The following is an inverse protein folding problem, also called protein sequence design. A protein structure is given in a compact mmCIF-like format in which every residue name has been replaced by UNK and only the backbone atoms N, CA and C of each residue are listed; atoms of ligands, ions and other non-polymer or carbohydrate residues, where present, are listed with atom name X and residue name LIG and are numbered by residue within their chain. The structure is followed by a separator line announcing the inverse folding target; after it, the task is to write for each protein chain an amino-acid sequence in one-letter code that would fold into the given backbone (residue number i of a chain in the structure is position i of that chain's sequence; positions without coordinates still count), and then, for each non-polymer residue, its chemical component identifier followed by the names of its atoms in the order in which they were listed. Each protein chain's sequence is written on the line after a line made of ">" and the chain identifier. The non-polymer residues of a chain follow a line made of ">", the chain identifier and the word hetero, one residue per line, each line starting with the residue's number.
data_IF_530010536878
#
_entry.id   IF_530010536878
#
_cell.length_a   1.000
_cell.length_b   1.000
_cell.length_c   1.000
_cell.angle_alpha   90.00
_cell.angle_beta   90.00
_cell.angle_gamma   90.00
#
_symmetry.space_group_name_H-M   'P 1'
#
loop_
_entity.id
_entity.type
_entity.pdbx_description
1 polymer ?
#
# COMPACT_ATOMS: atom_id res chain seq x y z
N UNK A 1 -13.46 -21.32 19.13
CA UNK A 1 -12.59 -20.31 19.37
C UNK A 1 -11.56 -20.61 20.61
N UNK A 2 -12.33 -19.76 21.44
CA UNK A 2 -11.61 -19.46 22.80
C UNK A 2 -10.74 -20.40 23.65
N UNK A 3 -11.00 -21.58 23.54
CA UNK A 3 -10.36 -23.31 23.78
C UNK A 3 -9.41 -23.43 22.72
N UNK A 4 -9.78 -23.74 21.69
CA UNK A 4 -9.21 -24.39 21.07
C UNK A 4 -7.33 -23.28 19.85
N UNK A 5 -8.38 -21.97 20.12
CA UNK A 5 -7.88 -21.16 19.35
C UNK A 5 -7.75 -21.21 17.66
N UNK A 6 -8.21 -22.25 17.18
CA UNK A 6 -8.42 -22.65 15.83
C UNK A 6 -10.66 -22.96 15.82
N UNK A 7 -10.75 -22.62 14.16
CA UNK A 7 -11.85 -23.08 14.15
C UNK A 7 -12.36 -23.65 12.30
N UNK A 8 -13.32 -24.10 12.21
CA UNK A 8 -13.42 -24.61 11.30
C UNK A 8 -14.95 -24.22 10.71
N UNK A 9 -15.45 -22.78 11.61
CA UNK A 9 -16.77 -22.60 10.97
C UNK A 9 -16.74 -21.41 10.08
N UNK A 10 -17.66 -21.27 9.21
CA UNK A 10 -17.90 -20.45 7.98
C UNK A 10 -18.96 -19.39 8.79
N UNK A 11 -18.39 -18.05 8.72
CA UNK A 11 -19.19 -17.02 8.68
C UNK A 11 -19.27 -16.13 7.26
N UNK A 12 -20.65 -15.28 7.38
CA UNK A 12 -20.65 -14.51 6.87
C UNK A 12 -20.45 -13.22 6.94
N UNK A 13 -19.32 -12.41 6.17
CA UNK A 13 -18.67 -11.40 6.11
C UNK A 13 -19.38 -10.30 5.41
N UNK A 14 -19.61 -9.00 6.05
CA UNK A 14 -20.03 -7.82 5.14
C UNK A 14 -19.28 -6.80 5.55
N UNK A 15 -18.22 -6.42 4.36
CA UNK A 15 -17.37 -4.93 4.39
C UNK A 15 -18.46 -3.86 4.59
N UNK A 16 -17.85 -3.06 5.28
CA UNK A 16 -18.53 -1.81 5.10
C UNK A 16 -18.16 -0.92 4.03
N UNK A 17 -17.41 -0.87 2.94
CA UNK A 17 -17.38 -0.45 1.83
C UNK A 17 -16.34 -1.21 0.78
N UNK A 18 -16.71 -1.02 -0.61
CA UNK A 18 -15.23 -1.24 -1.09
C UNK A 18 -14.27 -0.43 -1.97
N UNK A 19 -12.97 -0.93 -2.13
CA UNK A 19 -12.16 -0.25 -3.05
C UNK A 19 -11.61 -0.77 -4.13
N UNK A 20 -11.23 -0.31 -5.27
CA UNK A 20 -11.13 -0.48 -6.35
C UNK A 20 -10.07 0.70 -7.01
N UNK A 21 -8.90 -0.03 -7.60
CA UNK A 21 -8.19 0.87 -8.96
C UNK A 21 -8.49 0.28 -10.27
N UNK A 22 -8.22 1.20 -11.36
CA UNK A 22 -8.32 1.27 -12.67
C UNK A 22 -8.44 -0.18 -13.86
N UNK A 23 -7.79 -0.94 -13.38
CA UNK A 23 -7.17 -2.20 -13.54
C UNK A 23 -8.53 -2.81 -13.99
N UNK A 24 -8.96 -3.28 -12.08
CA UNK A 24 -10.14 -4.44 -11.93
C UNK A 24 -11.15 -3.62 -11.81
N UNK A 25 -11.27 -2.53 -12.04
CA UNK A 25 -12.35 -1.07 -12.02
C UNK A 25 -13.08 -1.26 -13.12
N UNK A 26 -12.63 -1.02 -14.28
CA UNK A 26 -13.05 -1.47 -15.89
C UNK A 26 -13.56 -2.45 -16.09
N UNK A 27 -13.19 -3.82 -15.36
CA UNK A 27 -13.76 -4.87 -15.68
C UNK A 27 -15.62 -4.75 -14.99
N UNK A 28 -15.24 -4.59 -14.07
CA UNK A 28 -15.93 -4.63 -12.92
C UNK A 28 -17.18 -3.71 -13.07
N UNK A 29 -17.18 -2.49 -13.78
CA UNK A 29 -18.07 -1.48 -14.29
C UNK A 29 -18.80 -2.08 -15.39
N UNK A 30 -17.85 -2.78 -16.20
CA UNK A 30 -18.55 -3.75 -17.12
C UNK A 30 -19.43 -5.08 -17.00
N UNK A 31 -19.07 -5.23 -15.62
CA UNK A 31 -20.05 -6.24 -15.37
C UNK A 31 -21.45 -6.01 -14.95
N UNK A 32 -21.02 -5.02 -13.90
CA UNK A 32 -22.35 -4.43 -13.60
C UNK A 32 -23.11 -3.85 -14.54
N UNK A 33 -23.22 -3.31 -16.21
CA UNK A 33 -23.50 -2.57 -17.12
C UNK A 33 -23.76 -4.24 -17.89
N UNK A 34 -23.40 -5.04 -18.12
CA UNK A 34 -23.95 -6.15 -18.51
C UNK A 34 -24.93 -6.88 -17.25
N UNK A 35 -25.17 -6.75 -16.08
CA UNK A 35 -26.04 -6.58 -15.40
C UNK A 35 -26.91 -6.39 -15.61
N UNK A 36 -26.87 -5.13 -15.84
CA UNK A 36 -28.37 -4.30 -15.71
C UNK A 36 -29.15 -4.41 -17.25
N UNK A 37 -28.22 -5.17 -18.30
CA UNK A 37 -28.79 -5.12 -19.58
C UNK A 37 -29.77 -6.68 -19.35
N UNK A 38 -29.23 -7.86 -18.47
CA UNK A 38 -29.46 -8.89 -18.22
C UNK A 38 -31.03 -8.62 -17.61
N UNK A 39 -30.91 -8.47 -16.14
CA UNK A 39 -32.10 -7.76 -15.56
C UNK A 39 -33.34 -7.11 -16.65
N UNK A 40 -32.76 -6.51 -17.47
CA UNK A 40 -33.40 -5.78 -18.42
C UNK A 40 -34.19 -6.96 -19.32
N UNK A 41 -33.32 -7.72 -19.65
CA UNK A 41 -33.79 -8.77 -20.70
C UNK A 41 -35.12 -9.42 -20.00
N UNK A 42 -35.00 -9.97 -19.03
CA UNK A 42 -35.74 -10.55 -17.84
C UNK A 42 -36.66 -9.88 -17.52
N UNK A 43 -36.83 -8.93 -17.39
CA UNK A 43 -38.03 -7.72 -17.43
C UNK A 43 -38.45 -7.22 -15.52
N UNK A 44 -37.12 -7.51 -15.25
CA UNK A 44 -36.92 -6.88 -14.31
C UNK A 44 -36.10 -5.37 -14.58
N UNK A 45 -36.28 -4.48 -13.44
CA UNK A 45 -35.48 -3.14 -12.99
C UNK A 45 -34.39 -2.99 -13.33
N UNK A 46 -33.53 -2.40 -14.24
CA UNK A 46 -31.99 -2.44 -14.24
C UNK A 46 -31.48 -1.39 -13.11
N UNK A 47 -32.55 -0.63 -12.49
CA UNK A 47 -31.51 0.39 -11.14
C UNK A 47 -31.65 -0.39 -10.05
N UNK A 48 -31.97 -1.98 -9.98
CA UNK A 48 -31.75 -2.45 -8.99
C UNK A 48 -30.42 -2.73 -9.03
N UNK A 49 -29.84 -3.26 -10.11
CA UNK A 49 -28.32 -3.17 -10.26
C UNK A 49 -27.40 -2.35 -9.92
N UNK A 50 -26.99 -1.80 -8.50
CA UNK A 50 -26.63 -0.52 -7.83
C UNK A 50 -25.77 -1.24 -6.65
N UNK A 51 -24.55 -0.65 -6.73
CA UNK A 51 -23.84 -0.67 -5.27
C UNK A 51 -24.63 -0.49 -3.96
N UNK A 52 -24.55 -1.66 -2.97
CA UNK A 52 -25.56 -0.68 -1.51
C UNK A 52 -24.65 -0.67 -1.02
N UNK A 53 -23.35 -0.70 -0.63
CA UNK A 53 -22.21 -0.25 0.10
C UNK A 53 -21.41 0.75 -0.79
N UNK A 54 -21.15 2.16 -0.35
CA UNK A 54 -19.98 2.97 -0.51
C UNK A 54 -18.73 1.80 -1.80
N UNK A 55 -18.66 2.65 -3.25
CA UNK A 55 -17.32 2.19 -3.96
C UNK A 55 -16.81 3.13 -4.46
N UNK A 56 -15.27 3.12 -3.38
CA UNK A 56 -14.41 4.34 -4.62
C UNK A 56 -13.66 3.78 -5.16
N UNK A 57 -13.26 4.23 -6.72
CA UNK A 57 -12.52 3.62 -7.46
C UNK A 57 -11.24 5.05 -7.76
N UNK A 58 -10.19 3.97 -7.39
CA UNK A 58 -9.01 5.38 -7.65
C UNK A 58 -8.30 4.99 -9.27
N UNK A 59 -8.11 5.96 -9.91
CA UNK A 59 -7.67 5.89 -11.19
C UNK A 59 -5.70 6.07 -11.11
N UNK A 60 -5.13 5.03 -11.02
CA UNK A 60 -3.59 5.16 -10.45
C UNK A 60 -2.97 4.05 -11.19
N UNK A 61 -3.13 2.97 -12.08
CA UNK A 61 -2.65 1.66 -12.51
C UNK A 61 -2.27 2.43 -13.96
N UNK A 62 -2.37 3.27 -14.57
CA UNK A 62 -2.51 3.70 -16.35
C UNK A 62 -1.21 4.46 -16.22
N UNK A 63 -0.88 5.05 -15.26
CA UNK A 63 0.28 5.99 -15.84
C UNK A 63 1.72 4.96 -15.81
N UNK A 64 2.27 5.30 -17.17
CA UNK A 64 3.86 5.13 -17.12
C UNK A 64 4.91 5.96 -17.68
N UNK A 65 6.00 5.42 -16.92
CA UNK A 65 7.12 5.90 -16.81
C UNK A 65 8.13 6.40 -18.08
N UNK A 66 7.39 6.66 -18.82
CA UNK A 66 8.03 6.96 -20.81
C UNK A 66 8.98 8.35 -20.61
N UNK A 67 8.71 9.08 -19.54
CA UNK A 67 9.96 10.32 -19.73
C UNK A 67 10.45 10.22 -17.90
N UNK A 68 11.25 10.53 -18.09
CA UNK A 68 12.09 10.17 -16.58
C UNK A 68 13.71 11.50 -16.75
N UNK A 69 13.73 11.46 -15.72
CA UNK A 69 15.61 12.56 -15.00
C UNK A 69 15.03 13.77 -15.52
N UNK A 70 13.89 14.64 -15.70
CA UNK A 70 14.07 15.89 -16.11
C UNK A 70 12.43 16.38 -15.72
N UNK A 71 12.76 17.87 -16.07
CA UNK A 71 11.54 18.61 -15.07
C UNK A 71 10.03 18.21 -16.35
N UNK A 72 10.53 17.83 -17.50
CA UNK A 72 9.03 17.69 -18.03
C UNK A 72 8.57 16.47 -18.12
N UNK A 73 9.13 15.35 -17.17
CA UNK A 73 8.54 14.36 -16.90
C UNK A 73 7.39 13.98 -16.40
N UNK A 74 6.75 14.63 -15.34
CA UNK A 74 5.27 14.75 -15.41
C UNK A 74 4.28 14.86 -16.49
N UNK A 75 4.47 15.84 -17.22
CA UNK A 75 3.52 16.60 -18.11
C UNK A 75 3.69 15.41 -19.13
N UNK A 76 4.40 15.07 -19.25
CA UNK A 76 5.09 14.17 -20.88
C UNK A 76 4.43 13.11 -20.41
N UNK A 77 4.32 12.42 -19.35
CA UNK A 77 3.93 10.63 -19.24
C UNK A 77 2.50 11.51 -18.80
N UNK A 78 1.74 12.32 -17.92
CA UNK A 78 0.17 12.31 -17.97
C UNK A 78 -0.02 12.66 -19.51
N UNK A 79 0.14 13.78 -19.89
CA UNK A 79 -0.39 13.49 -21.52
C UNK A 79 -0.51 12.15 -22.38
N UNK A 80 0.62 11.22 -21.87
CA UNK A 80 0.27 9.87 -22.80
C UNK A 80 -0.23 9.10 -22.46
N UNK A 81 -1.00 9.17 -20.40
CA UNK A 81 -1.78 8.71 -19.95
C UNK A 81 -2.90 9.24 -20.72
N UNK A 82 -3.15 9.98 -20.95
CA UNK A 82 -4.30 10.32 -21.37
C UNK A 82 -5.08 9.83 -22.76
N UNK A 83 -4.11 10.39 -23.81
CA UNK A 83 -3.52 9.50 -24.95
C UNK A 83 -3.53 8.39 -25.22
N UNK A 84 -3.62 7.21 -24.09
CA UNK A 84 -3.74 6.22 -24.01
C UNK A 84 -5.27 5.32 -23.28
N UNK A 85 -5.77 6.49 -23.28
CA UNK A 85 -6.06 5.61 -21.95
C UNK A 85 -8.47 6.30 -21.95
N UNK A 86 -8.34 7.56 -22.85
CA UNK A 86 -9.65 7.86 -22.88
C UNK A 86 -10.57 8.13 -23.04
N UNK A 87 -10.80 6.55 -23.59
CA UNK A 87 -12.10 5.73 -23.53
C UNK A 87 -12.34 4.81 -22.38
N UNK A 88 -10.95 4.38 -21.41
CA UNK A 88 -11.40 3.75 -20.34
C UNK A 88 -12.00 5.18 -19.25
N UNK A 89 -11.12 6.17 -19.03
CA UNK A 89 -11.46 7.45 -18.42
C UNK A 89 -12.81 7.39 -18.90
N UNK A 90 -13.40 7.75 -20.06
CA UNK A 90 -14.98 8.23 -20.20
C UNK A 90 -16.01 7.43 -19.40
N UNK A 91 -15.48 5.78 -19.60
CA UNK A 91 -16.15 4.74 -19.18
C UNK A 91 -16.21 4.71 -18.04
N UNK A 92 -14.97 4.74 -17.28
CA UNK A 92 -15.50 4.68 -15.00
C UNK A 92 -16.33 6.40 -15.48
N UNK A 93 -15.57 7.57 -15.85
CA UNK A 93 -16.64 8.96 -15.43
C UNK A 93 -18.56 8.80 -15.86
N UNK A 94 -18.57 7.49 -16.72
CA UNK A 94 -19.96 6.92 -17.17
C UNK A 94 -20.34 6.26 -16.05
N UNK A 95 -19.33 5.25 -15.23
CA UNK A 95 -19.91 4.37 -14.58
C UNK A 95 -20.32 5.76 -13.02
N UNK A 96 -19.71 6.48 -12.78
CA UNK A 96 -19.65 7.31 -11.21
C UNK A 96 -20.96 8.07 -11.16
N UNK A 97 -21.62 8.02 -12.91
CA UNK A 97 -22.56 9.00 -13.11
C UNK A 97 -23.73 7.77 -12.80
N UNK A 98 -23.42 6.70 -13.38
CA UNK A 98 -24.60 5.61 -13.89
C UNK A 98 -25.07 4.76 -12.48
N UNK A 99 -24.43 4.41 -11.51
CA UNK A 99 -24.15 3.66 -10.11
C UNK A 99 -24.25 5.08 -8.82
N UNK A 100 -25.42 4.74 -8.26
CA UNK A 100 -24.98 5.57 -6.90
C UNK A 100 -23.94 4.76 -5.79
N UNK A 101 -23.51 4.94 -4.71
CA UNK A 101 -22.77 4.86 -3.62
C UNK A 101 -21.19 4.74 -4.45
N UNK A 102 -21.16 5.01 -6.22
CA UNK A 102 -19.78 4.91 -6.70
C UNK A 102 -19.11 6.00 -6.55
N UNK A 103 -17.75 6.16 -6.50
CA UNK A 103 -16.95 7.39 -7.00
C UNK A 103 -15.90 7.13 -7.82
N UNK A 104 -15.65 8.24 -8.51
CA UNK A 104 -14.25 7.68 -9.13
C UNK A 104 -13.77 9.03 -8.90
N UNK A 105 -12.30 8.47 -8.37
CA UNK A 105 -11.25 9.49 -7.92
C UNK A 105 -10.22 9.48 -9.42
N UNK A 106 -10.10 10.59 -9.82
CA UNK A 106 -9.20 10.93 -11.11
C UNK A 106 -8.00 10.89 -10.96
N UNK A 107 -7.48 10.65 -12.54
CA UNK A 107 -5.87 10.41 -12.77
C UNK A 107 -5.21 11.89 -12.34
N UNK A 108 -3.77 10.99 -11.99
CA UNK A 108 -2.52 12.23 -10.90
C UNK A 108 -3.45 12.61 -9.48
N UNK A 109 -4.17 12.09 -9.24
CA UNK A 109 -4.42 12.19 -7.68
C UNK A 109 -3.50 11.48 -6.53
N UNK A 110 -3.51 10.00 -7.21
CA UNK A 110 -2.71 9.25 -5.93
C UNK A 110 -2.80 7.91 -6.23
N UNK A 111 -2.04 6.68 -5.63
CA UNK A 111 -2.46 5.72 -5.69
C UNK A 111 -3.26 5.06 -4.44
N UNK A 112 -4.24 4.17 -4.85
CA UNK A 112 -5.42 4.31 -4.08
C UNK A 112 -5.26 4.05 -2.68
N UNK A 113 -4.20 3.00 -2.31
CA UNK A 113 -4.05 3.01 -0.76
C UNK A 113 -3.40 4.04 -0.25
N UNK A 114 -3.10 5.04 -0.41
CA UNK A 114 -2.10 6.16 -0.16
C UNK A 114 -3.32 7.00 -0.15
N UNK A 115 -4.33 7.08 -0.93
CA UNK A 115 -5.77 8.06 -1.01
C UNK A 115 -6.67 7.48 -0.01
N UNK A 116 -6.48 6.39 -0.39
CA UNK A 116 -7.63 5.85 1.06
C UNK A 116 -6.98 5.82 2.57
N UNK A 117 -5.43 6.03 2.97
CA UNK A 117 -5.02 6.32 4.16
C UNK A 117 -5.68 7.90 4.28
N UNK A 118 -4.81 8.56 3.33
CA UNK A 118 -5.10 9.68 3.52
C UNK A 118 -6.57 10.48 3.55
N UNK A 119 -7.19 10.15 2.97
CA UNK A 119 -8.49 10.80 2.62
C UNK A 119 -10.19 9.56 2.94
N UNK A 120 -10.06 8.92 2.39
CA UNK A 120 -10.99 7.53 2.12
C UNK A 120 -11.47 7.14 3.40
N UNK A 121 -10.58 6.20 4.03
CA UNK A 121 -10.76 5.62 5.55
C UNK A 121 -11.28 6.54 6.80
N UNK A 122 -12.47 6.01 7.04
CA UNK A 122 -12.47 6.63 8.59
C UNK A 122 -12.04 6.12 10.01
N UNK A 123 -11.96 4.64 9.75
CA UNK A 123 -11.52 4.39 11.18
C UNK A 123 -12.97 4.07 12.26
N UNK A 124 -14.23 4.48 11.81
CA UNK A 124 -14.82 4.35 12.23
C UNK A 124 -16.24 5.35 11.47
N UNK A 125 -17.09 4.21 10.97
CA UNK A 125 -18.35 5.18 10.33
C UNK A 125 -19.36 5.51 10.59
N UNK A 126 -20.41 6.55 10.47
CA UNK A 126 -21.75 6.13 10.54
C UNK A 126 -22.71 6.27 9.86
N UNK A 127 -23.67 6.27 9.53
CA UNK A 127 -25.12 6.02 8.86
C UNK A 127 -26.33 6.41 9.85
N UNK A 128 -27.42 6.65 9.55
CA UNK A 128 -28.55 6.74 10.06
C UNK A 128 -29.06 5.16 9.59
N UNK A 129 -29.72 4.65 10.48
CA UNK A 129 -30.81 3.26 10.75
C UNK A 129 -31.82 3.77 11.41
N UNK A 130 -33.19 3.26 11.40
CA UNK A 130 -34.58 3.33 11.99
C UNK A 130 -34.41 4.83 12.60
N UNK A 131 -33.85 5.85 12.11
CA UNK A 131 -34.13 6.87 12.47
C UNK A 131 -33.24 7.55 13.98
N UNK A 132 -31.79 6.40 13.97
CA UNK A 132 -30.87 6.60 15.03
C UNK A 132 -29.68 6.72 14.46
N UNK A 133 -28.71 7.64 14.40
CA UNK A 133 -27.33 7.17 13.77
C UNK A 133 -26.27 6.36 14.50
N UNK A 134 -25.94 4.91 13.78
CA UNK A 134 -25.34 4.47 14.18
C UNK A 134 -24.13 4.61 13.98
N UNK A 135 -23.12 4.03 14.97
CA UNK A 135 -21.67 4.00 14.89
C UNK A 135 -20.92 2.70 14.44
N UNK A 136 -19.78 2.29 13.62
CA UNK A 136 -19.22 1.04 13.61
C UNK A 136 -18.06 1.04 13.06
N UNK A 137 -17.28 0.05 12.83
CA UNK A 137 -16.08 0.08 12.27
C UNK A 137 -16.05 0.14 11.16
N UNK A 138 -14.77 1.06 10.52
CA UNK A 138 -14.19 1.10 8.88
C UNK A 138 -14.00 -0.55 8.72
N UNK A 139 -14.48 -0.71 7.30
CA UNK A 139 -13.96 -2.79 6.70
C UNK A 139 -14.34 -2.35 5.37
N UNK A 140 -13.61 -3.20 5.01
CA UNK A 140 -13.30 -3.06 3.85
C UNK A 140 -12.69 -4.25 3.34
N UNK A 141 -13.26 -4.79 1.33
CA UNK A 141 -12.14 -5.83 0.70
C UNK A 141 -11.98 -4.56 -0.38
N UNK A 142 -11.17 -4.78 -1.47
CA UNK A 142 -10.59 -4.16 -2.26
C UNK A 142 -10.31 -5.19 -3.29
N UNK A 143 -10.09 -4.55 -4.41
CA UNK A 143 -10.07 -5.57 -5.69
C UNK A 143 -8.29 -5.04 -6.41
N UNK A 144 -6.97 -4.96 -5.18
CA UNK A 144 -6.19 -4.92 -5.28
C UNK A 144 -5.61 -5.37 -3.63
N UNK A 145 -4.28 -6.37 -3.97
CA UNK A 145 -3.99 -7.27 -2.99
C UNK A 145 -3.41 -6.46 -1.60
N UNK A 146 -2.79 -5.29 -1.62
CA UNK A 146 -2.14 -4.72 -1.14
C UNK A 146 -3.35 -3.31 0.07
N UNK A 147 -4.55 -3.36 -0.51
CA UNK A 147 -5.45 -3.10 0.31
C UNK A 147 -5.72 -3.29 2.02
N UNK A 148 -4.66 -4.31 2.41
CA UNK A 148 -4.46 -4.49 3.39
C UNK A 148 -3.33 -3.35 3.88
N UNK A 149 -2.93 -2.51 3.31
CA UNK A 149 -2.17 -0.78 3.79
C UNK A 149 -3.28 -0.62 5.26
N UNK A 150 -4.29 -0.49 4.79
CA UNK A 150 -5.11 0.40 5.17
C UNK A 150 -5.63 0.02 7.05
N UNK A 151 -4.91 -1.51 7.07
CA UNK A 151 -5.10 -1.74 8.95
C UNK A 151 -4.34 -1.39 9.21
N UNK A 152 -3.30 -0.63 8.94
CA UNK A 152 -2.24 0.36 9.82
C UNK A 152 -3.36 1.46 10.28
N UNK A 153 -4.15 1.94 9.81
CA UNK A 153 -4.96 3.14 10.39
C UNK A 153 -6.13 2.45 11.21
N UNK A 154 -6.09 0.94 11.48
CA UNK A 154 -6.92 -0.10 12.20
C UNK A 154 -8.29 -0.23 11.68
N UNK A 155 -7.90 -0.59 10.61
CA UNK A 155 -9.38 -0.44 9.39
C UNK A 155 -9.35 -2.07 9.02
N UNK A 156 -10.12 -2.96 9.08
CA UNK A 156 -10.08 -4.23 8.69
C UNK A 156 -10.13 -4.62 7.16
N UNK A 157 -9.44 -4.90 6.62
CA UNK A 157 -9.46 -4.94 4.94
C UNK A 157 -8.53 -5.68 4.64
N UNK A 158 -8.64 -6.19 3.14
CA UNK A 158 -7.95 -7.36 2.60
C UNK A 158 -7.92 -6.96 1.08
N UNK A 159 -7.19 -8.12 0.49
CA UNK A 159 -7.77 -7.87 -1.48
C UNK A 159 -8.50 -9.27 -1.84
N UNK A 160 -9.40 -9.04 -2.29
CA UNK A 160 -10.01 -10.18 -3.19
C UNK A 160 -10.30 -10.02 -4.62
N UNK A 161 -10.72 -11.28 -5.22
CA UNK A 161 -11.09 -10.55 -6.67
C UNK A 161 -12.15 -10.07 -7.02
N UNK A 162 -12.04 -9.49 -8.50
CA UNK A 162 -13.00 -8.48 -8.81
C UNK A 162 -14.37 -9.11 -8.37
N UNK A 163 -15.04 -10.42 -8.78
CA UNK A 163 -15.74 -10.99 -8.34
C UNK A 163 -16.67 -10.92 -7.22
N UNK A 164 -15.58 -11.37 -6.17
CA UNK A 164 -15.81 -11.16 -5.08
C UNK A 164 -16.23 -9.82 -4.50
N UNK A 165 -15.37 -8.74 -5.05
CA UNK A 165 -15.80 -7.44 -4.49
C UNK A 165 -17.40 -7.34 -5.55
N UNK A 166 -17.41 -7.48 -6.29
CA UNK A 166 -18.64 -6.88 -7.00
C UNK A 166 -20.07 -7.46 -6.52
N UNK A 167 -19.71 -9.54 -5.80
CA UNK A 167 -20.63 -9.29 -4.95
C UNK A 167 -20.77 -9.12 -3.42
N UNK A 168 -19.90 -8.45 -2.57
CA UNK A 168 -20.23 -7.83 -2.17
C UNK A 168 -20.63 -6.01 -2.22
N UNK A 169 -20.07 -5.61 -3.15
CA UNK A 169 -21.00 -4.23 -3.50
C UNK A 169 -22.47 -4.48 -3.86
N UNK A 170 -22.70 -5.56 -4.28
CA UNK A 170 -24.35 -6.04 -4.08
C UNK A 170 -24.69 -6.51 -2.88
N UNK A 171 -24.31 -6.51 -1.52
CA UNK A 171 -24.86 -6.62 -0.62
C UNK A 171 -24.50 -8.19 -0.19
N UNK A 172 -23.74 -8.84 -1.23
CA UNK A 172 -23.73 -10.38 -0.84
C UNK A 172 -22.36 -10.44 0.33
N UNK A 173 -22.66 -11.33 1.64
CA UNK A 173 -21.59 -11.37 2.49
C UNK A 173 -20.67 -11.97 1.41
N UNK A 174 -19.24 -11.73 1.84
CA UNK A 174 -17.86 -12.41 1.82
C UNK A 174 -18.05 -14.09 2.70
N UNK A 175 -18.29 -15.41 2.44
CA UNK A 175 -18.28 -16.25 3.00
C UNK A 175 -16.44 -16.24 3.12
N UNK A 176 -16.34 -16.90 4.48
CA UNK A 176 -15.01 -17.21 4.98
C UNK A 176 -15.01 -17.94 6.22
N UNK A 177 -13.99 -18.91 6.72
CA UNK A 177 -13.92 -19.44 7.94
C UNK A 177 -13.17 -18.17 8.90
N UNK A 178 -13.89 -18.47 10.04
CA UNK A 178 -13.02 -17.75 11.03
C UNK A 178 -11.80 -17.94 11.29
N UNK A 179 -10.93 -16.98 10.69
CA UNK A 179 -9.56 -17.21 10.78
C UNK A 179 -8.47 -17.39 12.16
N UNK A 180 -7.80 -18.18 11.67
CA UNK A 180 -6.33 -18.04 13.20
C UNK A 180 -6.20 -16.85 13.01
N UNK A 181 -5.45 -16.13 14.46
CA UNK A 181 -4.73 -15.47 14.26
C UNK A 181 -3.77 -15.42 15.35
N UNK A 182 -2.35 -14.68 14.14
CA UNK A 182 -1.42 -14.91 14.90
C UNK A 182 -0.45 -13.67 15.62
N UNK A 183 -0.34 -13.31 16.59
CA UNK A 183 0.28 -12.19 17.43
C UNK A 183 1.38 -12.01 16.90
N UNK A 184 2.00 -10.81 16.58
CA UNK A 184 3.04 -10.17 16.00
C UNK A 184 3.80 -9.18 17.41
N UNK A 185 4.72 -9.67 18.20
CA UNK A 185 5.18 -8.86 19.38
C UNK A 185 6.18 -7.98 18.95
N UNK A 186 5.72 -6.89 19.08
CA UNK A 186 7.09 -5.83 18.75
C UNK A 186 7.39 -5.50 20.15
N UNK A 187 8.59 -5.07 20.57
CA UNK A 187 9.16 -4.55 21.20
C UNK A 187 10.74 -3.67 21.03
N UNK A 188 10.83 -2.55 21.91
CA UNK A 188 12.15 -1.80 21.57
C UNK A 188 11.80 -0.94 20.28
N UNK A 189 13.08 -0.18 20.19
CA UNK A 189 12.87 0.75 19.02
C UNK A 189 13.54 0.48 17.94
N UNK A 190 13.58 1.02 16.64
CA UNK A 190 14.00 0.96 15.45
C UNK A 190 15.28 1.51 15.92
N UNK A 191 16.69 1.16 15.60
CA UNK A 191 18.06 1.70 15.69
C UNK A 191 18.14 3.05 14.63
N UNK A 192 19.52 3.64 14.91
CA UNK A 192 19.11 5.12 13.93
C UNK A 192 20.20 4.08 12.73
N UNK A 193 19.53 5.18 11.78
CA UNK A 193 19.70 4.32 10.34
C UNK A 193 18.43 2.89 9.97
N UNK A 194 18.24 2.49 10.66
CA UNK A 194 16.95 1.73 10.16
C UNK A 194 15.79 2.35 10.13
N UNK A 195 15.30 1.78 9.03
CA UNK A 195 13.69 1.84 8.50
C UNK A 195 12.53 1.45 8.61
N UNK A 196 11.37 1.88 8.08
CA UNK A 196 10.30 1.26 7.98
C UNK A 196 10.15 -0.27 7.06
N UNK A 197 11.03 0.17 5.89
CA UNK A 197 11.25 -0.55 4.89
C UNK A 197 12.26 -1.94 5.30
N UNK A 198 13.02 -1.56 6.23
CA UNK A 198 13.65 -2.53 6.72
C UNK A 198 13.36 -3.54 8.14
N UNK A 199 12.51 -2.65 8.78
CA UNK A 199 11.41 -3.37 9.78
C UNK A 199 10.26 -4.03 8.80
N UNK A 200 9.77 -3.85 7.52
CA UNK A 200 9.18 -4.86 7.52
C UNK A 200 8.98 -5.98 6.14
N UNK A 201 10.49 -5.62 5.73
CA UNK A 201 11.72 -6.83 5.10
C UNK A 201 11.77 -7.83 6.19
N UNK A 202 12.19 -7.65 7.37
CA UNK A 202 12.16 -8.53 8.48
C UNK A 202 11.14 -8.71 8.78
N UNK A 203 9.86 -8.30 9.14
CA UNK A 203 8.75 -9.00 9.59
C UNK A 203 8.09 -9.94 8.20
N UNK A 204 8.58 -9.52 6.73
CA UNK A 204 8.32 -10.38 6.00
C UNK A 204 9.23 -11.51 5.92
N UNK A 205 10.05 -11.91 6.19
CA UNK A 205 11.39 -13.15 6.11
C UNK A 205 10.65 -13.55 7.24
N UNK A 206 10.32 -13.30 8.06
CA UNK A 206 9.82 -14.04 9.63
C UNK A 206 8.47 -14.67 9.44
N UNK A 207 7.42 -14.02 9.04
CA UNK A 207 6.29 -14.46 8.89
C UNK A 207 5.99 -15.68 7.72
N UNK A 208 6.82 -15.75 6.36
CA UNK A 208 7.55 -15.73 5.48
C UNK A 208 7.87 -17.37 5.77
N UNK A 209 8.42 -17.45 6.97
CA UNK A 209 9.13 -18.93 7.50
C UNK A 209 8.27 -19.48 8.50
N UNK A 210 7.25 -18.80 8.88
CA UNK A 210 6.23 -19.24 9.88
C UNK A 210 5.47 -19.89 9.16
N UNK A 211 4.68 -19.44 8.13
CA UNK A 211 3.55 -19.92 7.01
C UNK A 211 2.55 -19.26 7.67
N UNK A 212 1.82 -17.91 7.16
CA UNK A 212 0.99 -17.18 7.93
C UNK A 212 -0.59 -17.23 6.51
N UNK A 213 -0.32 -18.22 5.74
CA UNK A 213 -1.31 -18.43 4.44
C UNK A 213 -2.33 -18.33 5.16
N UNK A 214 -3.72 -17.61 5.00
CA UNK A 214 -5.36 -17.95 4.88
C UNK A 214 -5.29 -17.32 6.20
N UNK A 215 -4.37 -16.49 7.33
CA UNK A 215 -4.81 -16.57 8.74
C UNK A 215 -4.50 -14.94 8.82
N UNK A 216 -4.99 -14.19 9.56
CA UNK A 216 -4.45 -12.73 10.11
C UNK A 216 -3.37 -12.91 11.21
N UNK A 217 -2.65 -11.78 11.02
CA UNK A 217 -1.71 -11.15 11.74
C UNK A 217 -2.26 -9.97 12.76
N UNK A 218 -2.01 -10.03 13.99
CA UNK A 218 -2.21 -8.77 14.64
C UNK A 218 -1.25 -8.55 15.26
N UNK A 219 -0.76 -7.27 15.38
CA UNK A 219 0.63 -6.44 15.67
C UNK A 219 0.29 -6.16 17.21
N UNK A 220 1.24 -6.42 18.01
CA UNK A 220 1.18 -5.67 19.57
C UNK A 220 2.49 -5.92 20.27
N UNK A 221 2.04 -5.16 21.34
CA UNK A 221 3.41 -5.10 22.44
C UNK A 221 3.64 -3.43 22.23
N UNK A 222 5.27 -3.50 22.95
CA UNK A 222 5.31 -1.48 23.40
C UNK A 222 6.01 -1.70 22.73
N UNK A 223 6.81 -2.20 21.37
CA UNK A 223 7.06 -1.46 20.08
C UNK A 223 6.13 -0.60 19.26
N UNK A 224 4.91 -0.97 19.41
CA UNK A 224 3.58 0.07 18.82
C UNK A 224 3.98 1.55 18.98
N UNK A 225 4.16 1.60 20.62
CA UNK A 225 4.66 2.81 20.98
C UNK A 225 5.58 4.02 20.64
N UNK A 226 6.47 3.13 19.50
CA UNK A 226 7.46 3.64 18.35
C UNK A 226 7.69 4.26 17.10
N UNK A 227 6.33 3.16 16.57
CA UNK A 227 5.95 3.49 14.96
C UNK A 227 4.86 4.93 14.69
N UNK A 228 5.18 5.20 13.93
CA UNK A 228 4.20 6.33 13.71
C UNK A 228 2.96 5.37 12.62
N UNK A 229 2.30 5.94 12.44
CA UNK A 229 0.91 5.09 11.48
C UNK A 229 1.66 4.87 10.06
N UNK A 230 2.31 5.27 9.86
CA UNK A 230 3.03 5.49 7.97
C UNK A 230 4.26 4.00 8.33
N UNK A 231 4.65 3.95 9.62
CA UNK A 231 5.67 2.51 9.69
C UNK A 231 4.43 1.73 9.62
N UNK A 232 3.41 1.58 10.51
CA UNK A 232 2.47 0.86 10.89
C UNK A 232 1.77 0.50 9.23
N UNK A 233 1.41 1.34 8.59
CA UNK A 233 0.97 1.05 7.39
C UNK A 233 1.96 0.54 6.41
N UNK A 234 3.25 0.57 5.93
CA UNK A 234 4.52 0.03 5.65
C UNK A 234 3.77 -0.69 5.66
N UNK A 235 4.27 -2.06 7.50
CA UNK A 235 4.27 -3.07 7.61
C UNK A 235 2.84 -3.84 6.99
N UNK A 236 1.69 -3.37 7.49
CA UNK A 236 0.19 -3.78 7.21
C UNK A 236 0.51 -4.09 5.58
N UNK A 237 0.98 -3.20 4.59
CA UNK A 237 0.52 -3.16 3.06
C UNK A 237 1.24 -4.42 2.65
N UNK A 238 2.60 -4.79 3.48
CA UNK A 238 3.39 -6.37 2.73
C UNK A 238 2.33 -7.96 3.46
N UNK A 239 1.24 -7.70 3.77
CA UNK A 239 0.58 -9.24 4.50
C UNK A 239 0.58 -9.51 3.15
N UNK A 240 0.39 -9.11 1.79
CA UNK A 240 0.24 -10.24 0.82
C UNK A 240 1.59 -11.14 0.57
N UNK A 241 2.78 -10.72 0.86
CA UNK A 241 3.99 -10.77 0.48
C UNK A 241 4.24 -11.61 1.67
N UNK A 242 3.94 -11.35 2.90
CA UNK A 242 4.00 -12.59 3.77
C UNK A 242 3.24 -13.87 3.78
N UNK A 243 2.23 -13.48 2.90
CA UNK A 243 0.76 -14.87 3.21
C UNK A 243 -0.14 -14.47 3.77
N UNK A 244 0.06 -13.38 4.94
CA UNK A 244 -1.20 -13.12 5.51
C UNK A 244 -2.74 -13.00 4.66
N UNK A 245 -3.70 -12.94 5.68
CA UNK A 245 -4.75 -12.05 4.87
C UNK A 245 -4.80 -10.98 5.12
N UNK A 246 -4.40 -10.32 6.19
CA UNK A 246 -4.01 -8.76 6.64
C UNK A 246 -2.79 -9.08 7.65
N UNK A 247 -2.76 -8.00 8.11
CA UNK A 247 -1.75 -7.48 9.29
C UNK A 247 -2.49 -6.15 10.00
N UNK A 248 -2.95 -6.33 10.83
CA UNK A 248 -3.76 -5.56 11.63
C UNK A 248 -3.22 -4.46 12.70
N UNK A 249 -3.08 -3.50 13.07
CA UNK A 249 -2.77 -2.39 14.02
C UNK A 249 -4.09 -1.89 14.55
N UNK A 250 -3.76 -2.31 16.46
CA UNK A 250 -5.57 -1.89 17.19
C UNK A 250 -5.56 0.01 17.04
N UNK A 251 -6.44 0.23 17.53
CA UNK A 251 -6.37 1.61 17.30
C UNK A 251 -6.10 2.32 19.24
N UNK A 252 -5.20 3.12 18.40
CA UNK A 252 -4.52 3.85 19.63
C UNK A 252 -4.34 5.06 19.52
N UNK A 253 -3.22 5.88 20.21
CA UNK A 253 -3.20 7.52 20.22
C UNK A 253 -2.34 7.91 19.66
N UNK A 254 -1.47 6.86 18.62
CA UNK A 254 -1.11 7.41 16.85
C UNK A 254 -2.20 7.31 15.64
N UNK A 255 -2.91 6.53 15.94
CA UNK A 255 -4.41 6.37 15.06
C UNK A 255 -5.22 7.82 15.31
N UNK A 256 -5.18 8.23 15.99
CA UNK A 256 -5.69 9.60 16.31
C UNK A 256 -4.67 10.98 16.13
N UNK A 257 -3.72 10.67 16.25
CA UNK A 257 -2.65 11.84 16.23
C UNK A 257 -2.85 11.72 14.14
N UNK A 258 -2.51 10.88 13.44
CA UNK A 258 -2.69 10.65 12.06
C UNK A 258 -3.88 10.91 11.28
N UNK A 259 -5.24 11.39 12.24
CA UNK A 259 -6.23 11.32 11.41
C UNK A 259 -6.64 12.87 11.78
N UNK A 260 -6.19 13.54 13.01
CA UNK A 260 -6.11 14.96 13.00
C UNK A 260 -4.89 15.52 11.76
N UNK A 261 -3.67 14.96 11.86
CA UNK A 261 -2.21 15.24 11.12
C UNK A 261 -2.74 15.17 9.68
N UNK A 262 -3.72 14.70 9.01
CA UNK A 262 -4.60 14.25 7.78
C UNK A 262 -5.46 15.18 8.06
N UNK A 263 -6.33 15.93 8.25
CA UNK A 263 -7.48 16.76 7.82
C UNK A 263 -8.69 16.19 8.50
N UNK A 264 -9.09 15.45 8.88
CA UNK A 264 -9.78 14.46 9.71
C UNK A 264 -10.88 15.47 10.64
N UNK A 265 -12.00 15.87 9.83
CA UNK A 265 -12.57 16.49 10.65
C UNK A 265 -13.04 16.06 12.45
N UNK A 266 -12.68 17.07 13.22
CA UNK A 266 -12.51 17.12 15.11
C UNK A 266 -13.62 15.96 15.54
N UNK A 267 -14.86 16.25 14.92
CA UNK A 267 -15.94 15.47 15.45
C UNK A 267 -15.55 14.36 15.30
N UNK A 268 -15.02 13.51 13.83
CA UNK A 268 -14.52 12.23 13.51
C UNK A 268 -13.47 11.76 14.17
N UNK A 269 -12.80 12.52 15.04
CA UNK A 269 -11.27 11.83 16.17
C UNK A 269 -12.21 11.74 17.04
N UNK A 270 -13.03 12.45 17.54
CA UNK A 270 -13.82 12.39 18.91
C UNK A 270 -14.52 10.85 18.83
N UNK A 271 -15.36 10.64 17.59
CA UNK A 271 -16.02 9.64 17.78
C UNK A 271 -15.33 8.43 17.42
N UNK A 272 -13.92 8.29 16.61
CA UNK A 272 -13.25 7.53 16.72
C UNK A 272 -12.32 7.29 17.75
N UNK A 273 -12.10 7.60 18.90
CA UNK A 273 -11.96 7.43 20.55
C UNK A 273 -12.74 7.07 21.21
N UNK A 274 -14.32 7.45 21.34
CA UNK A 274 -15.22 7.61 22.23
C UNK A 274 -16.14 5.91 21.69
N UNK A 275 -15.65 5.74 20.31
CA UNK A 275 -16.52 4.24 19.94
C UNK A 275 -15.09 3.21 20.20
N UNK A 276 -13.72 3.57 19.85
CA UNK A 276 -12.96 2.35 20.31
C UNK A 276 -13.19 2.32 21.85
N UNK A 277 -12.74 2.94 23.01
CA UNK A 277 -13.35 2.90 24.31
C UNK A 277 -14.62 2.34 24.32
N UNK A 278 -15.54 2.50 24.29
CA UNK A 278 -16.87 2.15 24.36
C UNK A 278 -16.99 0.59 24.23
N UNK A 279 -16.26 0.31 22.87
CA UNK A 279 -16.02 -0.98 23.05
C UNK A 279 -14.94 -2.05 23.06
N UNK A 280 -14.03 -1.31 23.98
CA UNK A 280 -12.98 -2.17 24.22
C UNK A 280 -11.59 -2.33 23.32
N UNK A 281 -11.72 -1.67 22.15
CA UNK A 281 -10.94 -1.57 20.84
C UNK A 281 -9.92 -0.64 21.03
N UNK A 282 -9.42 -0.22 21.98
CA UNK A 282 -8.25 0.57 22.06
C UNK A 282 -7.44 0.27 23.01
N UNK A 283 -6.52 0.32 22.14
CA UNK A 283 -4.68 -0.36 22.62
C UNK A 283 -4.57 0.22 24.48
N UNK A 284 -4.49 1.24 23.96
CA UNK A 284 -3.66 1.96 25.52
C UNK A 284 -4.78 1.36 26.94
N UNK A 285 -5.80 1.22 26.86
CA UNK A 285 -6.79 0.86 28.00
C UNK A 285 -6.64 -0.77 28.01
N UNK A 286 -6.22 -2.13 27.07
CA UNK A 286 -6.20 -2.79 27.28
C UNK A 286 -5.59 -3.81 28.64
N UNK A 287 -6.43 -4.46 29.50
CA UNK A 287 -6.50 -5.51 30.40
C UNK A 287 -5.05 -6.11 30.62
N UNK A 288 -5.00 -7.05 29.43
CA UNK A 288 -4.33 -7.70 29.12
C UNK A 288 -4.34 -8.00 27.40
N UNK A 289 -2.97 -8.28 26.99
CA UNK A 289 -3.23 -8.79 25.33
C UNK A 289 -3.81 -9.93 24.79
N UNK A 290 -4.29 -9.54 24.06
CA UNK A 290 -5.42 -10.74 22.87
C UNK A 290 -4.96 -12.16 23.19
N UNK A 291 -5.60 -12.89 23.28
CA UNK A 291 -5.34 -14.19 23.00
C UNK A 291 -4.81 -14.80 21.72
N UNK A 292 -3.81 -15.25 20.97
CA UNK A 292 -3.47 -14.88 19.58
C UNK A 292 -3.41 -16.97 19.68
N UNK A 293 -3.65 -17.40 18.48
CA UNK A 293 -3.38 -18.33 17.77
C UNK A 293 -2.17 -19.34 18.12
N UNK A 294 -1.12 -18.09 18.03
CA UNK A 294 0.19 -18.38 17.87
C UNK A 294 0.76 -16.79 18.19
N UNK A 295 2.29 -17.05 18.83
CA UNK A 295 3.00 -15.63 18.55
C UNK A 295 4.25 -15.81 17.87
N UNK A 296 4.71 -14.51 17.66
CA UNK A 296 6.26 -14.18 17.38
C UNK A 296 6.36 -13.10 18.17
N UNK A 297 7.52 -12.91 18.08
CA UNK A 297 8.22 -11.45 18.77
C UNK A 297 9.74 -11.10 18.16
N UNK A 298 8.98 -9.78 17.72
CA UNK A 298 10.56 -9.26 17.10
C UNK A 298 11.12 -8.13 18.13
N UNK A 299 12.46 -8.07 18.52
CA UNK A 299 12.86 -6.78 19.23
C UNK A 299 13.60 -6.16 18.01
N UNK A 300 13.03 -4.82 17.91
CA UNK A 300 12.79 -3.70 17.06
C UNK A 300 14.55 -3.49 17.60
N UNK A 301 15.16 -3.50 17.87
CA UNK A 301 16.62 -2.74 17.74
C UNK A 301 17.66 -3.52 17.48
N UNK A 302 17.04 -4.91 17.22
CA UNK A 302 18.31 -5.86 16.14
C UNK A 302 18.22 -5.57 14.83
N UNK A 303 17.15 -5.03 14.25
CA UNK A 303 17.02 -4.47 12.86
C UNK A 303 17.72 -3.70 11.96
N UNK A 304 18.32 -4.22 10.70
CA UNK A 304 19.29 -3.36 10.82
C UNK A 304 19.31 -3.08 9.23
N UNK A 305 19.77 -2.10 8.58
CA UNK A 305 19.54 -2.22 7.13
C UNK A 305 19.81 -3.09 6.07
N UNK A 306 18.65 -3.12 5.00
CA UNK A 306 18.41 -4.63 4.26
C UNK A 306 17.31 -4.00 2.87
N UNK A 307 18.08 -5.08 2.10
CA UNK A 307 17.15 -5.04 0.68
C UNK A 307 16.56 -6.32 0.00
N UNK A 308 15.93 -6.25 -0.19
CA UNK A 308 15.06 -7.86 -0.84
C UNK A 308 14.80 -7.96 -2.08
N UNK A 309 15.64 -9.22 -2.63
CA UNK A 309 15.69 -10.04 -3.64
C UNK A 309 16.78 -11.18 -3.65
N UNK A 310 17.25 -11.19 -5.78
CA UNK A 310 16.75 -10.20 -6.74
C UNK A 310 15.44 -10.53 -7.01
N UNK A 311 14.74 -11.69 -6.66
CA UNK A 311 13.51 -12.37 -7.43
C UNK A 311 12.09 -12.05 -6.30
N UNK A 312 12.34 -12.47 -5.13
CA UNK A 312 10.86 -12.55 -4.09
C UNK A 312 11.28 -11.73 -2.85
N UNK A 313 10.39 -11.07 -2.50
CA UNK A 313 10.90 -9.89 -1.27
C UNK A 313 10.86 -10.37 0.15
N UNK A 314 10.30 -12.09 -0.01
CA UNK A 314 11.08 -12.25 1.53
C UNK A 314 12.75 -12.65 1.26
N UNK A 315 13.35 -12.65 0.23
CA UNK A 315 14.79 -12.91 0.22
C UNK A 315 15.57 -11.60 0.72
N UNK A 316 15.45 -11.29 1.95
CA UNK A 316 16.00 -10.26 2.76
C UNK A 316 17.73 -10.52 3.08
N UNK A 317 18.12 -9.75 2.38
CA UNK A 317 19.80 -9.42 2.31
C UNK A 317 19.84 -8.49 2.82
N UNK A 318 20.93 -8.51 4.29
CA UNK A 318 21.66 -6.97 4.81
C UNK A 318 21.91 -6.49 4.25
N UNK A 319 22.09 -4.53 3.89
CA UNK A 319 22.91 -4.06 3.27
C UNK A 319 24.22 -4.14 2.97
N UNK A 320 25.17 -4.76 4.65
CA UNK A 320 26.20 -5.02 4.90
C UNK A 320 27.00 -5.82 4.45
N UNK A 321 26.16 -6.83 3.41
CA UNK A 321 26.29 -7.97 2.97
C UNK A 321 26.05 -8.48 1.39
N UNK A 322 25.10 -7.21 1.00
CA UNK A 322 24.38 -7.05 -0.43
C UNK A 322 25.23 -6.96 -1.49
N UNK A 323 26.87 -6.75 -1.58
CA UNK A 323 27.85 -7.07 -2.87
C UNK A 323 28.02 -9.13 -2.63
N UNK A 324 28.40 -9.20 -1.38
CA UNK A 324 28.70 -10.20 -1.35
C UNK A 324 27.30 -11.48 -1.88
N UNK A 325 26.51 -11.17 -1.33
CA UNK A 325 24.75 -11.70 -1.70
C UNK A 325 25.06 -11.81 -2.87
N UNK A 326 24.94 -10.54 -3.84
CA UNK A 326 24.97 -10.88 -5.14
C UNK A 326 25.50 -11.55 -5.97
N UNK A 327 27.08 -11.75 -5.50
CA UNK A 327 28.19 -12.20 -6.48
C UNK A 327 27.72 -14.13 -5.92
N UNK A 328 27.47 -14.03 -4.89
CA UNK A 328 27.29 -15.84 -4.69
C UNK A 328 25.77 -16.22 -5.44
N UNK A 329 24.74 -15.06 -6.00
CA UNK A 329 23.71 -14.97 -6.70
C UNK A 329 24.12 -15.19 -8.21
N UNK A 330 24.75 -14.00 -8.62
CA UNK A 330 25.75 -13.90 -10.13
C UNK A 330 25.95 -15.97 -10.46
N UNK A 331 26.68 -16.51 -9.66
CA UNK A 331 27.02 -17.88 -9.49
C UNK A 331 25.97 -18.73 -9.50
N UNK A 332 24.94 -18.89 -8.32
CA UNK A 332 23.94 -20.24 -8.37
C UNK A 332 22.85 -19.96 -8.86
N UNK A 333 22.65 -18.67 -9.18
CA UNK A 333 21.57 -18.89 -10.03
C UNK A 333 21.34 -18.11 -11.33
N UNK A 334 22.19 -16.92 -11.75
CA UNK A 334 22.25 -16.55 -12.81
C UNK A 334 23.72 -17.56 -13.79
N UNK A 335 24.27 -18.12 -13.18
CA UNK A 335 25.55 -19.13 -13.90
C UNK A 335 25.99 -18.06 -14.52
N UNK A 336 26.80 -16.59 -13.78
CA UNK A 336 27.37 -15.92 -14.73
C UNK A 336 28.65 -15.72 -14.16
N UNK A 337 29.32 -16.16 -13.29
CA UNK A 337 30.61 -16.06 -12.35
C UNK A 337 31.90 -15.94 -14.08
N UNK A 338 31.64 -16.37 -14.79
CA UNK A 338 32.74 -16.70 -15.96
C UNK A 338 32.89 -15.31 -16.58
N UNK A 339 31.47 -14.63 -16.85
CA UNK A 339 31.75 -13.08 -17.27
C UNK A 339 31.01 -11.93 -16.28
N UNK A 340 31.27 -12.56 -14.85
CA UNK A 340 30.87 -11.59 -13.77
C UNK A 340 31.68 -10.35 -13.79
N UNK A 341 32.64 -10.22 -14.10
CA UNK A 341 33.73 -8.58 -14.98
C UNK A 341 33.34 -8.37 -16.31
N UNK A 342 32.60 -8.87 -16.91
CA UNK A 342 32.11 -8.62 -18.45
C UNK A 342 31.77 -7.10 -18.43
N UNK A 343 31.96 -6.44 -19.10
CA UNK A 343 31.74 -4.96 -19.17
C UNK A 343 30.71 -4.53 -21.13
N UNK A 344 29.70 -4.31 -21.49
CA UNK A 344 28.92 -4.20 -22.33
C UNK A 344 29.62 -2.49 -23.05
N UNK A 345 29.96 -1.46 -23.76
CA UNK A 345 29.59 -0.05 -24.02
C UNK A 345 28.35 0.34 -25.12
N UNK A 346 28.07 0.97 -24.60
CA UNK A 346 26.62 1.54 -25.24
C UNK A 346 26.58 2.47 -26.42
N UNK A 347 25.70 1.85 -27.39
CA UNK A 347 26.07 2.26 -28.66
C UNK A 347 26.04 3.70 -27.96
N UNK A 348 26.94 4.91 -29.64
CA UNK A 348 26.85 6.49 -28.94
C UNK A 348 26.97 6.61 -27.95
N UNK A 349 27.64 6.28 -26.84
CA UNK A 349 28.03 6.74 -25.56
C UNK A 349 29.47 6.38 -24.97
N UNK A 350 29.48 7.09 -23.98
CA UNK A 350 31.59 7.49 -23.82
C UNK A 350 31.45 6.35 -22.33
N UNK A 351 29.91 5.19 -21.94
CA UNK A 351 30.38 3.84 -20.98
C UNK A 351 30.12 2.63 -21.31
N UNK A 352 29.98 2.26 -20.51
CA UNK A 352 29.92 0.78 -20.56
C UNK A 352 28.71 -0.37 -19.46
N UNK A 353 27.81 -0.97 -19.83
CA UNK A 353 27.87 -1.51 -18.07
C UNK A 353 27.91 -2.98 -18.04
N UNK A 354 28.26 -3.31 -16.69
CA UNK A 354 27.80 -4.54 -16.59
C UNK A 354 27.18 -5.47 -15.11
N UNK A 355 27.63 -6.31 -14.64
CA UNK A 355 26.58 -6.55 -13.84
C UNK A 355 26.83 -6.37 -12.62
N UNK A 356 25.55 -5.83 -12.11
CA UNK A 356 25.30 -5.33 -10.89
C UNK A 356 25.24 -3.77 -10.55
N UNK A 357 25.09 -3.19 -12.27
CA UNK A 357 25.20 -1.83 -12.29
C UNK A 357 23.80 -2.08 -12.35
N UNK A 358 23.04 -0.94 -11.54
CA UNK A 358 21.55 -0.22 -11.38
C UNK A 358 21.26 0.29 -12.48
N UNK A 359 20.34 0.20 -13.20
CA UNK A 359 19.94 0.79 -14.41
C UNK A 359 18.21 1.35 -14.36
N UNK A 360 17.66 0.94 -13.14
CA UNK A 360 16.72 1.18 -12.87
C UNK A 360 16.55 1.77 -11.43
N UNK A 361 16.25 3.38 -10.91
CA UNK A 361 16.53 3.82 -9.47
C UNK A 361 14.78 4.61 -9.32
N UNK A 362 14.19 3.76 -8.57
CA UNK A 362 12.80 4.19 -8.56
C UNK A 362 11.85 4.62 -7.18
N UNK A 363 11.94 5.76 -6.52
CA UNK A 363 11.37 5.99 -5.40
C UNK A 363 10.09 6.10 -5.80
N UNK A 364 9.08 5.00 -5.75
CA UNK A 364 7.83 4.24 -5.93
C UNK A 364 7.06 3.62 -4.94
N UNK A 365 6.13 3.20 -4.85
CA UNK A 365 4.87 2.63 -4.61
C UNK A 365 3.70 3.20 -3.28
N UNK A 366 3.13 3.23 -3.19
CA UNK A 366 2.51 3.34 -2.11
C UNK A 366 2.80 3.06 -0.68
N UNK A 367 3.59 1.77 -0.61
CA UNK A 367 4.16 1.21 1.01
C UNK A 367 5.37 2.17 1.44
N UNK A 368 6.13 2.98 0.11
CA UNK A 368 6.94 3.87 1.00
C UNK A 368 6.90 5.02 0.57
N UNK A 369 5.89 5.80 -0.12
CA UNK A 369 5.62 6.88 -0.65
C UNK A 369 4.53 7.99 0.52
N UNK A 370 3.90 7.05 0.99
CA UNK A 370 3.09 7.13 2.30
C UNK A 370 3.96 7.38 3.24
N UNK A 371 5.29 7.33 3.61
CA UNK A 371 5.95 7.38 5.01
C UNK A 371 6.43 8.87 4.63
N UNK A 372 6.51 9.83 5.12
CA UNK A 372 7.58 10.81 5.00
C UNK A 372 8.61 10.73 6.10
N UNK A 373 9.20 9.79 6.81
CA UNK A 373 10.07 9.66 7.35
C UNK A 373 10.75 9.25 6.51
N UNK A 374 10.80 8.14 5.51
CA UNK A 374 11.73 7.43 4.29
C UNK A 374 11.67 8.25 3.28
N UNK A 375 10.47 9.56 3.23
CA UNK A 375 10.76 10.47 1.81
C UNK A 375 11.65 11.53 1.95
N UNK A 376 11.22 12.11 3.58
CA UNK A 376 12.47 13.33 3.84
C UNK A 376 13.78 12.51 3.74
N UNK A 377 14.09 11.67 4.73
CA UNK A 377 15.47 10.66 4.19
C UNK A 377 15.51 10.99 2.83
N UNK A 378 14.93 10.16 2.05
CA UNK A 378 15.51 10.40 0.63
C UNK A 378 15.92 11.96 -0.19
N UNK A 379 15.28 12.93 0.53
CA UNK A 379 15.47 14.21 0.12
C UNK A 379 16.87 14.76 0.84
N UNK A 380 17.00 13.98 2.08
CA UNK A 380 17.87 14.61 2.79
C UNK A 380 19.37 14.26 2.40
N UNK A 381 19.36 12.76 1.70
CA UNK A 381 20.66 11.95 1.39
C UNK A 381 21.06 12.40 0.18
N UNK A 382 19.89 12.87 -0.99
CA UNK A 382 19.77 13.79 -1.93
C UNK A 382 20.72 14.96 -1.66
N UNK A 383 20.01 15.93 -0.72
CA UNK A 383 20.86 17.15 -0.84
C UNK A 383 22.46 17.25 -0.28
N UNK A 384 22.78 15.74 0.65
CA UNK A 384 23.94 15.77 1.07
C UNK A 384 24.72 14.86 0.16
N UNK A 385 24.20 14.47 -1.11
CA UNK A 385 25.39 13.80 -1.86
C UNK A 385 25.52 15.23 -3.32
N UNK A 386 24.62 15.82 -3.64
CA UNK A 386 24.75 17.05 -4.33
C UNK A 386 25.47 18.26 -3.49
N UNK A 387 25.18 18.51 -2.25
CA UNK A 387 26.51 19.20 -1.57
C UNK A 387 28.24 18.63 -1.78
N UNK A 388 28.45 17.06 -1.87
CA UNK A 388 29.34 16.78 -1.94
C UNK A 388 29.81 16.57 -3.48
N UNK A 389 28.74 17.34 -4.58
CA UNK A 389 29.29 17.09 -6.18
C UNK A 389 29.23 15.55 -7.09
N UNK A 390 28.13 15.07 -5.92
CA UNK A 390 27.71 13.54 -6.23
C UNK A 390 26.81 13.64 -7.51
N UNK A 391 27.04 12.80 -8.54
CA UNK A 391 26.14 12.23 -9.41
C UNK A 391 25.68 11.10 -9.82
N UNK A 392 24.51 11.46 -10.12
CA UNK A 392 23.82 9.43 -10.75
C UNK A 392 24.45 9.45 -12.23
N UNK A 393 24.78 7.92 -12.61
CA UNK A 393 25.47 7.45 -13.64
C UNK A 393 24.38 7.72 -14.91
N UNK A 394 24.75 8.01 -15.91
CA UNK A 394 23.69 8.59 -16.92
C UNK A 394 23.59 7.85 -17.41
N UNK A 395 23.51 5.87 -16.92
CA UNK A 395 22.22 4.94 -17.88
C UNK A 395 21.08 4.74 -16.58
N UNK A 396 21.54 5.42 -15.46
CA UNK A 396 19.88 5.44 -14.56
C UNK A 396 19.24 5.92 -14.92
N UNK A 397 18.00 4.73 -15.20
CA UNK A 397 16.59 5.64 -15.02
C UNK A 397 15.98 5.95 -13.76
N UNK A 398 16.63 7.16 -13.14
CA UNK A 398 15.65 7.54 -12.19
C UNK A 398 13.91 7.89 -12.43
N UNK A 399 13.75 7.86 -10.99
CA UNK A 399 11.67 8.60 -11.54
C UNK A 399 11.34 8.43 -9.57
N UNK A 400 10.89 9.88 -9.37
CA UNK A 400 9.96 10.21 -8.42
C UNK A 400 8.22 9.92 -8.71
N UNK A 401 7.99 8.83 -8.00
CA UNK A 401 6.21 8.57 -8.18
C UNK A 401 5.55 8.64 -7.04
N UNK A 402 5.55 9.30 -6.33
CA UNK A 402 4.55 9.47 -5.29
C UNK A 402 3.30 9.17 -5.57
N UNK A 403 2.70 8.55 -3.71
CA UNK A 403 1.25 8.18 -4.07
C UNK A 403 0.47 8.91 -3.66
N UNK A 404 0.48 10.34 -4.00
CA UNK A 404 -0.06 11.65 -3.55
C UNK A 404 0.15 12.55 -3.67
N UNK A 405 -0.22 13.65 -3.63
CA UNK A 405 0.27 15.19 -4.04
C UNK A 405 0.82 16.34 -2.88
N UNK A 406 0.40 14.62 -1.38
CA UNK A 406 1.08 15.66 0.02
C UNK A 406 2.15 15.62 0.11
N UNK A 407 2.89 14.34 -0.79
CA UNK A 407 4.44 14.34 -0.64
C UNK A 407 5.53 15.20 -1.45
N UNK A 408 4.64 15.79 -2.86
CA UNK A 408 5.40 16.88 -3.35
C UNK A 408 5.37 17.93 -2.55
N UNK A 409 4.65 18.55 -1.75
CA UNK A 409 3.94 19.55 -0.94
C UNK A 409 4.91 19.77 -0.28
N UNK A 410 5.07 18.93 0.67
CA UNK A 410 6.35 18.74 2.05
C UNK A 410 7.75 18.43 1.22
N UNK A 411 7.56 18.14 0.29
CA UNK A 411 9.29 18.04 -0.55
C UNK A 411 9.85 19.43 -0.75
N UNK A 412 9.01 19.59 -1.10
CA UNK A 412 8.70 21.28 -2.19
C UNK A 412 9.03 22.62 -0.85
N UNK A 413 8.16 22.24 0.41
CA UNK A 413 8.13 23.31 1.80
C UNK A 413 9.68 22.93 2.35
N UNK A 414 10.25 21.70 2.09
CA UNK A 414 11.24 21.35 2.96
C UNK A 414 12.79 21.79 2.16
N UNK A 415 12.30 22.01 1.03
CA UNK A 415 13.40 22.51 -0.13
C UNK A 415 14.71 21.65 -0.52
N UNK A 416 13.77 20.24 0.00
CA UNK A 416 14.50 18.95 -0.75
C UNK A 416 14.08 18.81 -2.06
N UNK A 417 13.11 19.33 -3.54
CA UNK A 417 12.44 18.34 -4.04
C UNK A 417 14.07 19.17 -5.10
N UNK A 418 14.52 20.03 -5.23
CA UNK A 418 15.28 20.47 -6.03
C UNK A 418 16.57 19.60 -6.01
N UNK A 419 16.92 18.88 -4.70
CA UNK A 419 17.77 18.44 -4.51
C UNK A 419 17.81 16.97 -5.19
N UNK A 420 16.60 16.42 -4.99
CA UNK A 420 16.66 14.96 -5.80
C UNK A 420 16.31 15.35 -7.39
N UNK A 421 15.55 16.34 -7.79
CA UNK A 421 15.78 16.92 -8.80
C UNK A 421 17.39 16.82 -9.80
N UNK A 422 18.07 17.23 -8.77
CA UNK A 422 19.11 17.50 -9.60
C UNK A 422 20.03 15.63 -9.63
N UNK A 423 19.60 14.84 -9.10
CA UNK A 423 20.10 13.33 -8.96
C UNK A 423 18.93 12.98 -10.01
N UNK A 424 18.16 13.51 -10.77
CA UNK A 424 17.12 12.99 -11.74
C UNK A 424 16.26 12.53 -10.86
N UNK A 425 15.97 12.25 -9.77
CA UNK A 425 14.20 12.21 -8.94
C UNK A 425 13.47 13.07 -9.17
N UNK A 426 13.25 13.28 -10.38
CA UNK A 426 12.24 14.38 -10.88
C UNK A 426 10.94 13.56 -10.59
N UNK A 427 10.23 14.42 -10.31
CA UNK A 427 8.28 13.69 -10.50
C UNK A 427 7.93 13.17 -12.15
N UNK A 428 7.76 12.22 -11.98
CA UNK A 428 7.11 11.48 -12.66
C UNK A 428 5.67 11.22 -13.39
N UNK A 429 5.50 11.34 -11.88
CA UNK A 429 3.63 11.57 -11.87
C UNK A 429 2.97 10.57 -10.16
N UNK A 430 1.51 10.85 -10.16
CA UNK A 430 0.97 10.31 -9.20
C UNK A 430 0.30 9.18 -9.53
N UNK A 431 0.76 7.88 -9.71
CA UNK A 431 0.32 6.26 -9.77
C UNK A 431 1.74 5.40 -9.45
N UNK A 432 0.75 4.10 -10.16
CA UNK A 432 1.82 3.04 -9.29
C UNK A 432 3.02 2.48 -9.88
N UNK A 433 3.02 3.44 -11.41
CA UNK A 433 4.28 3.38 -12.14
C UNK A 433 5.31 1.96 -12.04
N UNK A 434 6.51 2.07 -11.63
CA UNK A 434 7.26 0.77 -11.62
C UNK A 434 7.40 0.04 -10.44
N UNK A 435 6.47 0.17 -9.61
CA UNK A 435 5.68 -0.68 -8.52
C UNK A 435 4.89 -1.84 -9.52
N UNK A 436 4.19 -1.50 -10.45
CA UNK A 436 3.48 -2.62 -11.31
C UNK A 436 4.23 -3.07 -12.56
N UNK A 437 5.61 -2.75 -12.72
CA UNK A 437 5.92 -2.96 -13.80
C UNK A 437 5.95 -2.03 -15.04
N UNK A 438 5.45 -0.57 -14.89
CA UNK A 438 4.98 0.39 -15.81
C UNK A 438 6.29 1.52 -15.82
N UNK A 439 7.26 0.73 -16.13
CA UNK A 439 8.45 1.18 -15.48
C UNK A 439 9.45 1.88 -16.57
#
# INVERSE_FOLDING_TARGET
>A
WLTEKTSSHEIAYRPARVLMQDFTGVPAVVDLAAMRDAAKNLGGDPNMINPLVPVDLVIDHSLMVDVFGNSTAFQANVEREYERNLERYKFLKWGAKAFRNFRVVPPGTGICHQVNLEYLAQTVWTKEEDGETIAYPDTLVGTDSHTTMVNGLSVLGWGVGGIEAEAAMLGQPVSMLIPEVIGFKLTGKLPEGATATDLVLTVTQMLRKRGVVGKFVEFFGDGLDHLSLADEATIANMAPEYGATCGFFPIDDETLTYLKATGRDASRVKLVEAYAKAQGMYRPDYEADPVFTDTLELDMSTVEPSLAGPKRPQDRVPLSTASDAFAMQLDSEFKKMADAHKRVTVEGENYSIGHGDVVIAAITSCTNTSNPSVMLGAGLVARNAVKRGLKVKPWVKTSLAPGSQVVTDYLARAGLQDDLDALGFNLVGYGCTTCIGNS
#
